data_IF_381701961432
#
_entry.id   IF_381701961432
#
_cell.length_a   1.000
_cell.length_b   1.000
_cell.length_c   1.000
_cell.angle_alpha   90.00
_cell.angle_beta   90.00
_cell.angle_gamma   90.00
#
_symmetry.space_group_name_H-M   'P 1'
#
loop_
_entity.id
_entity.type
_entity.pdbx_description
1 polymer ?
#
# COMPACT_ATOMS: atom_id res chain seq x y z
N UNK A 1 -0.42 19.37 2.87
CA UNK A 1 1.30 19.91 1.95
C UNK A 1 1.50 18.91 1.27
N UNK A 2 1.52 19.37 0.08
CA UNK A 2 1.86 17.66 -0.81
C UNK A 2 3.71 17.92 -1.39
N UNK A 3 4.19 17.02 -0.91
CA UNK A 3 5.79 16.46 -0.43
C UNK A 3 5.70 15.23 -1.53
N UNK A 4 6.18 14.93 -2.49
CA UNK A 4 6.68 14.04 -3.23
C UNK A 4 7.73 14.05 -4.02
N UNK A 5 8.86 13.02 -3.50
CA UNK A 5 10.11 13.13 -4.70
C UNK A 5 10.49 11.23 -3.99
N UNK A 6 10.79 10.78 -5.28
CA UNK A 6 11.24 9.24 -4.94
C UNK A 6 12.22 8.87 -6.35
N UNK A 7 13.65 8.06 -5.26
CA UNK A 7 14.04 7.35 -6.12
C UNK A 7 14.55 6.10 -5.53
N UNK A 8 14.51 5.12 -6.47
CA UNK A 8 15.50 3.77 -5.68
C UNK A 8 15.84 2.92 -7.12
N UNK A 9 16.66 2.50 -6.71
CA UNK A 9 17.08 1.63 -8.06
C UNK A 9 15.91 0.66 -8.35
N UNK A 10 14.43 1.12 -9.30
CA UNK A 10 13.76 0.29 -9.66
C UNK A 10 14.15 -0.49 -10.45
N UNK A 11 14.50 -2.29 -11.02
CA UNK A 11 15.36 -2.91 -11.74
C UNK A 11 14.12 -2.97 -13.22
N UNK A 12 13.55 -1.55 -13.50
CA UNK A 12 13.30 -1.41 -14.95
C UNK A 12 14.26 -0.24 -16.23
N UNK A 13 15.01 -1.15 -16.84
CA UNK A 13 15.82 -0.31 -17.16
C UNK A 13 15.23 1.05 -18.41
N UNK A 14 14.00 0.93 -18.26
CA UNK A 14 13.35 1.98 -19.11
C UNK A 14 12.08 2.65 -18.85
N UNK A 15 12.31 3.80 -18.37
CA UNK A 15 11.15 4.61 -18.11
C UNK A 15 11.54 5.86 -17.99
N UNK A 16 11.10 6.96 -18.71
CA UNK A 16 11.42 8.29 -19.52
C UNK A 16 11.48 8.35 -17.51
N UNK A 17 11.92 10.12 -17.56
CA UNK A 17 12.31 10.56 -16.65
C UNK A 17 11.14 11.48 -16.11
N UNK A 18 10.11 11.15 -15.49
CA UNK A 18 8.61 12.26 -14.85
C UNK A 18 9.33 13.31 -14.09
N UNK A 19 9.45 14.17 -15.00
CA UNK A 19 8.88 15.68 -13.98
C UNK A 19 8.81 15.35 -13.11
N UNK A 20 9.62 16.02 -11.64
CA UNK A 20 9.23 16.26 -10.23
C UNK A 20 8.45 17.31 -10.61
N UNK A 21 7.60 17.75 -9.47
CA UNK A 21 6.32 18.90 -9.57
C UNK A 21 7.64 19.73 -8.52
N UNK A 22 7.66 21.28 -9.58
CA UNK A 22 8.36 22.08 -9.24
C UNK A 22 8.29 22.39 -8.11
N UNK A 23 9.11 22.27 -7.14
CA UNK A 23 9.00 22.41 -5.50
C UNK A 23 8.81 24.23 -5.41
N UNK A 24 8.12 24.61 -4.46
CA UNK A 24 8.84 26.01 -3.82
C UNK A 24 9.88 26.14 -2.97
N UNK A 25 10.66 26.88 -3.44
CA UNK A 25 11.73 27.16 -2.51
C UNK A 25 11.15 28.44 -1.72
N UNK A 26 11.97 28.49 -0.42
CA UNK A 26 11.41 29.12 0.55
C UNK A 26 12.95 30.46 -0.38
N UNK A 27 12.11 31.60 -0.13
CA UNK A 27 12.81 33.12 -0.22
C UNK A 27 13.12 33.64 0.79
N UNK A 28 12.12 33.51 2.06
CA UNK A 28 11.94 35.13 2.51
C UNK A 28 11.64 33.70 4.11
N UNK A 29 12.47 34.34 5.45
CA UNK A 29 11.67 33.42 6.85
C UNK A 29 9.82 33.30 7.08
N UNK A 30 9.31 34.49 5.98
CA UNK A 30 7.80 34.41 6.42
C UNK A 30 7.34 33.32 5.68
N UNK A 31 7.71 32.70 4.41
CA UNK A 31 7.32 31.26 3.64
C UNK A 31 7.38 30.16 4.25
N UNK A 32 8.24 30.32 5.78
CA UNK A 32 8.38 28.92 6.80
C UNK A 32 7.13 28.85 7.24
N UNK A 33 7.05 30.25 7.56
CA UNK A 33 5.72 30.46 8.81
C UNK A 33 4.10 30.58 8.37
N UNK A 34 4.13 31.24 7.17
CA UNK A 34 2.80 30.77 6.58
C UNK A 34 2.61 29.05 6.28
N UNK A 35 3.32 28.32 6.00
CA UNK A 35 3.58 27.04 5.55
C UNK A 35 3.34 26.21 7.21
N UNK A 36 4.03 26.57 8.28
CA UNK A 36 4.29 25.73 9.50
C UNK A 36 3.72 26.84 11.05
N UNK A 37 3.09 26.32 11.52
CA UNK A 37 2.66 26.46 13.20
C UNK A 37 4.32 26.61 13.92
N UNK A 38 4.44 27.65 14.88
CA UNK A 38 5.34 27.57 15.78
C UNK A 38 4.92 25.72 16.47
N UNK A 39 4.11 25.70 17.12
CA UNK A 39 4.42 23.81 17.47
C UNK A 39 4.51 23.16 16.28
N UNK A 40 4.29 23.23 15.19
CA UNK A 40 4.72 22.21 13.92
C UNK A 40 6.80 22.67 14.42
N UNK A 41 6.93 23.70 14.12
CA UNK A 41 8.20 23.52 14.45
C UNK A 41 9.40 23.29 15.08
N UNK A 42 8.96 23.15 16.46
CA UNK A 42 9.50 22.29 17.28
C UNK A 42 9.12 20.74 17.53
N UNK A 43 8.13 20.76 16.94
CA UNK A 43 7.85 18.84 16.01
C UNK A 43 8.82 19.05 14.81
N UNK A 44 10.26 19.23 14.79
CA UNK A 44 10.55 19.45 13.75
C UNK A 44 10.94 17.68 12.95
N UNK A 45 10.85 16.53 13.20
CA UNK A 45 10.38 15.37 12.58
C UNK A 45 8.97 15.31 11.90
N UNK A 46 8.33 16.09 12.07
CA UNK A 46 6.89 16.54 11.01
C UNK A 46 7.43 16.86 9.75
N UNK A 47 8.21 18.13 9.85
CA UNK A 47 8.43 18.88 8.81
C UNK A 47 9.04 18.42 7.51
N UNK A 48 8.70 19.44 6.58
CA UNK A 48 9.94 19.08 5.09
C UNK A 48 11.40 19.29 5.16
N UNK A 49 12.49 18.34 5.81
CA UNK A 49 13.80 18.85 5.64
C UNK A 49 14.32 19.27 4.42
N UNK A 50 13.86 18.49 3.74
CA UNK A 50 14.59 19.50 2.24
C UNK A 50 14.00 20.81 2.15
N UNK A 51 12.35 20.53 2.21
CA UNK A 51 11.99 22.21 2.18
C UNK A 51 13.11 23.08 2.99
N UNK A 52 13.31 22.70 4.68
CA UNK A 52 13.69 23.58 5.83
C UNK A 52 15.27 24.15 5.16
N UNK A 53 15.93 23.28 4.29
CA UNK A 53 17.37 23.31 4.01
C UNK A 53 17.18 24.09 3.10
N UNK A 54 16.30 24.65 1.87
CA UNK A 54 15.83 24.94 1.20
C UNK A 54 16.38 24.64 -0.72
N UNK A 55 16.15 23.13 -0.59
CA UNK A 55 16.33 22.40 -1.69
C UNK A 55 15.46 21.09 -1.98
N UNK A 56 15.48 20.52 -3.25
CA UNK A 56 14.38 19.26 -3.48
C UNK A 56 15.06 17.85 -3.24
N UNK A 57 14.85 16.81 -3.02
CA UNK A 57 15.42 15.62 -2.67
C UNK A 57 15.92 15.31 -4.15
N UNK A 58 15.88 15.73 -5.33
CA UNK A 58 16.31 15.53 -6.71
C UNK A 58 17.72 16.56 -6.23
N UNK A 59 17.93 17.62 -6.00
CA UNK A 59 19.26 18.64 -5.85
C UNK A 59 19.76 17.45 -4.89
N UNK A 60 19.22 16.79 -3.92
CA UNK A 60 19.72 16.61 -2.55
C UNK A 60 20.78 14.91 -3.09
N UNK A 61 20.41 14.46 -4.03
CA UNK A 61 20.85 13.59 -4.91
C UNK A 61 22.38 13.80 -5.52
N UNK A 62 22.12 14.77 -5.89
CA UNK A 62 23.35 15.49 -6.90
C UNK A 62 24.27 16.18 -5.68
N UNK A 63 23.95 16.88 -4.48
CA UNK A 63 24.79 17.50 -3.65
C UNK A 63 26.06 17.15 -3.11
N UNK A 64 26.72 17.38 -3.18
CA UNK A 64 28.02 17.11 -2.36
C UNK A 64 28.21 17.71 -0.90
N UNK A 65 29.10 17.34 0.14
CA UNK A 65 29.03 17.55 1.67
C UNK A 65 29.20 19.17 1.32
N UNK A 66 29.85 19.78 0.64
CA UNK A 66 30.05 21.40 0.74
C UNK A 66 28.79 21.66 -0.06
N UNK A 67 28.05 21.29 -0.62
CA UNK A 67 26.43 22.22 -0.81
C UNK A 67 25.72 22.12 0.26
N UNK A 68 25.84 20.90 0.98
CA UNK A 68 24.73 20.50 1.88
C UNK A 68 25.14 21.81 3.29
N UNK A 69 26.51 21.85 3.67
CA UNK A 69 27.08 23.00 4.43
C UNK A 69 26.56 24.39 3.86
N UNK A 70 26.70 24.71 2.48
CA UNK A 70 26.86 26.43 1.97
C UNK A 70 25.21 26.54 2.05
N UNK A 71 24.31 25.28 1.72
CA UNK A 71 22.88 25.33 1.77
C UNK A 71 22.49 25.50 3.14
N UNK A 72 22.86 25.27 4.26
CA UNK A 72 22.90 25.30 5.63
C UNK A 72 23.48 26.73 6.27
N UNK A 73 24.12 26.95 5.55
CA UNK A 73 24.73 28.69 5.96
C UNK A 73 23.61 29.73 5.49
N UNK A 74 23.09 29.21 3.98
CA UNK A 74 22.15 30.55 3.70
C UNK A 74 21.03 30.52 4.15
N UNK A 75 20.47 29.37 5.37
CA UNK A 75 19.18 29.11 5.56
C UNK A 75 19.41 29.31 6.96
N UNK A 76 20.87 29.52 7.77
CA UNK A 76 20.77 29.93 9.11
C UNK A 76 20.85 30.99 8.98
N UNK A 77 21.59 31.97 7.93
CA UNK A 77 21.70 33.22 8.08
C UNK A 77 19.81 33.84 8.30
N UNK A 78 18.94 33.10 7.31
CA UNK A 78 17.34 33.39 7.58
C UNK A 78 16.55 33.39 9.25
N UNK A 79 17.33 31.92 9.90
CA UNK A 79 16.49 31.53 10.37
C UNK A 79 17.37 31.78 11.58
N UNK A 80 18.56 32.79 11.73
CA UNK A 80 18.84 33.19 12.89
C UNK A 80 17.80 33.89 13.75
N UNK A 81 17.90 33.83 15.25
CA UNK A 81 17.20 34.50 16.26
C UNK A 81 17.09 36.19 16.14
N UNK A 82 18.43 36.80 16.53
CA UNK A 82 18.48 37.83 15.79
C UNK A 82 17.33 38.67 14.52
N UNK A 83 17.64 38.17 13.15
CA UNK A 83 17.39 38.00 12.55
C UNK A 83 15.62 38.05 12.24
N UNK A 84 15.21 37.27 12.63
CA UNK A 84 13.58 36.65 12.64
C UNK A 84 13.18 37.99 14.05
N UNK A 85 13.81 38.11 14.94
CA UNK A 85 13.59 38.99 16.03
C UNK A 85 13.15 40.91 15.61
N UNK A 86 14.17 41.20 13.52
CA UNK A 86 13.88 42.15 13.20
C UNK A 86 12.74 42.09 12.41
N UNK A 87 12.14 40.78 11.74
CA UNK A 87 10.94 40.57 11.21
C UNK A 87 10.05 40.46 11.80
N UNK A 88 10.05 40.56 13.60
CA UNK A 88 8.58 40.43 14.26
C UNK A 88 8.33 39.21 14.25
N UNK A 89 9.11 38.63 14.58
CA UNK A 89 8.76 36.58 14.68
C UNK A 89 9.68 36.53 15.72
N UNK A 90 9.00 36.33 16.68
CA UNK A 90 9.27 35.22 17.77
C UNK A 90 9.29 33.85 18.17
N UNK A 91 9.70 32.80 17.82
CA UNK A 91 9.69 31.80 17.63
C UNK A 91 10.40 30.76 19.02
N UNK A 92 11.54 31.21 19.68
CA UNK A 92 12.43 31.23 20.76
C UNK A 92 13.41 30.76 20.31
N UNK A 93 13.92 30.55 18.74
CA UNK A 93 14.95 29.87 18.47
C UNK A 93 14.47 28.31 17.32
N UNK A 94 13.70 28.07 18.08
CA UNK A 94 12.95 26.74 17.04
C UNK A 94 12.96 26.40 16.03
N UNK A 95 12.60 27.59 14.78
CA UNK A 95 13.22 27.35 13.48
C UNK A 95 14.60 27.13 12.97
N UNK A 96 15.56 27.82 14.16
CA UNK A 96 17.23 27.11 13.92
C UNK A 96 17.68 26.00 14.38
N UNK A 97 16.94 25.82 15.85
CA UNK A 97 17.07 24.32 16.37
C UNK A 97 16.42 23.11 14.84
N UNK A 98 15.24 23.54 14.57
CA UNK A 98 14.78 22.64 13.71
C UNK A 98 15.65 22.45 12.11
N UNK A 99 15.84 23.97 11.44
CA UNK A 99 17.76 23.94 10.91
C UNK A 99 18.95 22.77 10.71
N UNK A 100 19.02 22.96 12.49
CA UNK A 100 20.14 22.36 12.74
C UNK A 100 19.97 20.65 12.71
N UNK A 101 18.92 20.22 13.32
CA UNK A 101 18.53 19.24 12.84
C UNK A 101 18.27 18.29 11.52
N UNK A 102 17.68 19.30 10.75
CA UNK A 102 17.50 18.87 9.17
C UNK A 102 19.15 18.35 9.11
N UNK A 103 19.70 19.43 8.90
CA UNK A 103 21.20 19.43 8.61
C UNK A 103 22.16 18.05 9.17
N UNK A 104 21.88 17.74 10.51
CA UNK A 104 22.66 16.53 11.20
C UNK A 104 21.94 14.89 10.60
N UNK A 105 20.69 15.39 9.97
CA UNK A 105 19.99 13.76 8.91
C UNK A 105 20.60 14.05 8.33
N UNK A 106 20.45 15.20 7.16
CA UNK A 106 20.43 15.11 5.71
C UNK A 106 21.77 14.83 5.45
N UNK A 107 23.00 15.71 6.34
CA UNK A 107 24.15 15.08 6.08
C UNK A 107 24.82 13.95 6.32
N UNK A 108 23.94 13.65 7.32
CA UNK A 108 24.07 11.44 7.38
C UNK A 108 23.77 10.39 6.13
N UNK A 109 24.15 9.73 5.65
CA UNK A 109 23.95 9.20 4.61
C UNK A 109 22.87 8.21 4.88
N UNK A 110 23.30 7.62 6.34
CA UNK A 110 21.61 6.69 6.77
C UNK A 110 20.43 7.33 7.13
N UNK A 111 20.98 8.57 8.00
CA UNK A 111 19.56 9.20 8.86
C UNK A 111 19.08 9.77 7.81
N UNK A 112 19.90 10.31 6.40
CA UNK A 112 18.96 10.40 5.05
C UNK A 112 18.19 9.40 4.56
N UNK A 113 18.53 8.21 4.42
CA UNK A 113 18.00 7.69 3.71
C UNK A 113 16.20 7.02 5.03
N UNK A 114 17.33 6.72 5.92
CA UNK A 114 15.46 6.27 6.65
C UNK A 114 14.97 7.39 6.77
N UNK A 115 14.99 8.92 6.31
CA UNK A 115 14.06 10.31 6.31
C UNK A 115 13.61 10.10 5.34
N UNK A 116 13.78 9.40 4.01
CA UNK A 116 14.01 9.37 2.33
C UNK A 116 13.02 8.32 2.26
N UNK A 117 12.54 7.48 3.42
CA UNK A 117 11.25 6.11 3.27
C UNK A 117 10.37 6.76 4.22
N UNK A 118 10.02 8.13 5.21
CA UNK A 118 9.03 8.85 5.51
C UNK A 118 8.44 9.86 4.29
N UNK A 119 9.28 10.88 3.92
CA UNK A 119 9.33 11.56 3.28
C UNK A 119 8.89 11.12 1.21
N UNK A 120 7.45 10.27 1.81
CA UNK A 120 7.44 9.30 0.60
C UNK A 120 5.92 9.74 0.45
N UNK A 121 5.39 10.15 -1.04
CA UNK A 121 4.25 10.01 -1.25
C UNK A 121 2.82 8.71 -1.02
N UNK A 122 2.21 9.05 0.01
CA UNK A 122 1.75 7.62 0.04
C UNK A 122 0.26 7.61 -0.78
N UNK A 123 0.02 8.79 -1.33
CA UNK A 123 -1.15 8.50 -1.77
C UNK A 123 -2.05 7.21 -2.48
N UNK A 124 -2.93 6.98 -2.72
CA UNK A 124 -3.30 5.87 -3.32
C UNK A 124 -4.94 6.07 -4.22
N UNK A 125 -4.94 5.72 -5.66
CA UNK A 125 -5.97 5.96 -6.19
C UNK A 125 -7.99 6.24 -5.59
N UNK A 126 -8.07 6.90 -5.75
CA UNK A 126 -9.87 6.75 -5.50
C UNK A 126 -10.27 5.71 -6.09
N UNK A 127 -11.59 5.35 -5.08
CA UNK A 127 -12.50 4.35 -5.88
C UNK A 127 -13.52 4.87 -6.62
N UNK A 128 -13.07 5.16 -7.53
CA UNK A 128 -13.68 6.01 -9.07
C UNK A 128 -13.85 4.98 -10.00
N UNK A 129 -14.87 5.45 -11.31
CA UNK A 129 -14.64 4.70 -12.41
C UNK A 129 -13.62 5.42 -13.35
N UNK A 130 -12.81 4.72 -13.67
CA UNK A 130 -11.14 5.11 -14.52
C UNK A 130 -11.62 4.63 -16.25
N UNK A 131 -11.87 5.39 -16.70
CA UNK A 131 -11.34 5.45 -18.15
C UNK A 131 -10.06 4.15 -18.51
N UNK A 132 -10.24 2.94 -19.26
CA UNK A 132 -8.93 2.32 -19.61
C UNK A 132 -7.60 3.05 -19.69
N UNK A 133 -7.05 4.51 -20.19
CA UNK A 133 -6.38 5.07 -20.28
C UNK A 133 -6.18 5.22 -18.39
N UNK A 134 -6.92 5.95 -17.98
CA UNK A 134 -6.73 6.81 -16.84
C UNK A 134 -6.36 5.58 -15.77
N UNK A 135 -6.76 3.97 -16.26
CA UNK A 135 -6.76 3.38 -14.58
C UNK A 135 -5.16 3.15 -14.83
N UNK A 136 -4.56 2.74 -16.64
CA UNK A 136 -3.06 2.63 -16.42
C UNK A 136 -2.29 3.58 -15.99
N UNK A 137 -2.58 4.99 -16.32
CA UNK A 137 -1.48 5.97 -16.34
C UNK A 137 -1.21 5.81 -14.59
N UNK A 138 -2.86 6.18 -13.86
CA UNK A 138 -2.77 6.29 -12.41
C UNK A 138 -2.26 5.03 -11.45
N UNK A 139 -2.75 3.64 -11.84
CA UNK A 139 -2.45 2.56 -10.89
C UNK A 139 -1.01 2.25 -11.45
N UNK A 140 -0.49 2.55 -12.68
CA UNK A 140 0.86 1.90 -12.80
C UNK A 140 2.02 3.04 -12.27
N UNK A 141 1.87 4.20 -12.44
CA UNK A 141 2.22 5.20 -11.77
C UNK A 141 2.12 4.72 -10.02
N UNK A 142 1.10 4.94 -9.29
CA UNK A 142 1.12 4.40 -7.95
C UNK A 142 1.99 2.90 -7.61
N UNK A 143 1.86 1.96 -8.76
CA UNK A 143 2.88 0.72 -8.18
C UNK A 143 4.37 1.14 -8.55
N UNK A 144 4.45 1.46 -9.71
CA UNK A 144 5.56 1.83 -9.87
C UNK A 144 6.47 2.68 -8.64
N UNK A 145 5.58 3.71 -8.22
CA UNK A 145 6.34 4.54 -6.88
C UNK A 145 6.58 3.64 -5.70
N UNK A 146 5.61 2.71 -5.41
CA UNK A 146 5.52 1.82 -4.17
C UNK A 146 6.63 0.57 -4.22
N UNK A 147 7.14 0.69 -5.26
CA UNK A 147 7.79 -0.54 -5.49
C UNK A 147 9.57 -0.53 -5.41
N UNK A 148 10.27 0.95 -5.04
CA UNK A 148 11.18 1.51 -4.91
C UNK A 148 10.94 0.78 -3.17
N UNK A 149 10.30 0.00 -2.15
CA UNK A 149 9.96 -0.48 -0.83
C UNK A 149 10.29 -2.31 -0.92
N UNK A 150 9.94 -2.56 -2.56
CA UNK A 150 10.11 -3.95 -2.60
C UNK A 150 11.62 -4.38 -2.25
N UNK A 151 11.59 -5.84 -1.25
CA UNK A 151 12.69 -6.52 -0.99
C UNK A 151 12.62 -7.12 -1.91
N UNK A 152 12.06 -7.70 -3.07
CA UNK A 152 12.32 -8.59 -4.36
C UNK A 152 12.85 -7.46 -5.15
N UNK A 153 13.31 -7.80 -6.02
CA UNK A 153 13.38 -7.13 -7.38
C UNK A 153 12.09 -6.57 -8.29
N UNK A 154 11.53 -5.56 -8.48
CA UNK A 154 10.52 -5.07 -9.43
C UNK A 154 10.82 -5.40 -10.71
N UNK A 155 10.26 -6.52 -11.19
CA UNK A 155 10.65 -6.87 -12.45
C UNK A 155 8.94 -7.13 -13.19
N UNK A 156 7.88 -7.01 -12.56
CA UNK A 156 6.62 -7.01 -12.91
C UNK A 156 5.99 -5.65 -13.57
N UNK A 157 5.55 -5.78 -14.36
CA UNK A 157 4.77 -4.61 -14.53
C UNK A 157 3.09 -4.25 -14.95
N UNK A 158 2.39 -3.49 -14.43
CA UNK A 158 0.92 -3.29 -14.38
C UNK A 158 0.58 -3.78 -15.84
N UNK A 159 1.46 -3.59 -16.93
CA UNK A 159 0.79 -3.70 -18.55
C UNK A 159 0.22 -2.86 -18.81
N UNK A 160 -1.00 -3.42 -20.29
CA UNK A 160 -1.67 -2.56 -20.65
C UNK A 160 -2.61 -3.47 -21.07
N UNK A 161 -3.72 -2.86 -22.35
CA UNK A 161 -4.63 -3.76 -22.09
C UNK A 161 -4.83 -4.87 -23.39
N UNK A 162 -3.48 -4.88 -23.67
CA UNK A 162 -2.90 -6.17 -24.92
C UNK A 162 -2.37 -7.48 -23.96
N UNK A 163 -1.96 -6.96 -22.36
CA UNK A 163 -1.47 -8.25 -21.78
C UNK A 163 -1.99 -9.49 -21.58
N UNK A 164 -1.29 -10.43 -21.69
CA UNK A 164 -1.79 -11.82 -21.63
C UNK A 164 -2.02 -12.25 -20.19
N UNK A 165 -3.06 -12.72 -19.69
CA UNK A 165 -3.34 -13.36 -18.46
C UNK A 165 -2.65 -13.79 -17.46
N UNK A 166 -1.76 -14.49 -17.78
CA UNK A 166 -0.11 -14.79 -17.41
C UNK A 166 0.51 -13.57 -16.21
N UNK A 167 0.45 -12.71 -17.28
CA UNK A 167 0.98 -11.26 -16.57
C UNK A 167 0.19 -10.71 -15.70
N UNK A 168 -0.77 -10.55 -15.85
CA UNK A 168 -1.48 -10.27 -15.21
C UNK A 168 -1.85 -10.84 -13.78
N UNK A 169 -1.84 -12.03 -13.93
CA UNK A 169 -1.56 -13.31 -12.56
C UNK A 169 -0.68 -13.14 -12.00
N UNK A 170 0.55 -12.85 -12.93
CA UNK A 170 2.20 -12.67 -12.14
C UNK A 170 2.05 -11.41 -11.47
N UNK A 171 1.53 -10.31 -11.81
CA UNK A 171 1.17 -8.94 -11.45
C UNK A 171 1.30 -8.93 -9.73
N UNK A 172 -0.26 -9.32 -10.17
CA UNK A 172 -1.39 -9.46 -8.76
C UNK A 172 -0.80 -9.98 -7.59
N UNK A 173 -0.09 -10.95 -8.15
CA UNK A 173 1.13 -12.71 -7.35
C UNK A 173 1.74 -11.87 -6.02
N UNK A 174 2.42 -11.11 -6.93
CA UNK A 174 3.40 -10.45 -6.81
C UNK A 174 3.02 -9.39 -5.68
N UNK A 175 2.20 -8.24 -5.84
CA UNK A 175 1.83 -7.58 -4.96
C UNK A 175 1.09 -8.01 -3.80
N UNK A 176 0.20 -8.88 -3.98
CA UNK A 176 -0.49 -9.77 -2.84
C UNK A 176 0.88 -10.54 -1.79
N UNK A 177 1.86 -10.56 -2.54
CA UNK A 177 2.91 -11.00 -1.64
C UNK A 177 4.27 -10.05 -1.61
N UNK A 178 3.72 -8.76 -1.24
CA UNK A 178 4.61 -7.33 -1.41
C UNK A 178 5.24 -7.41 0.21
N UNK A 179 6.48 -8.15 -0.10
CA UNK A 179 7.42 -7.61 1.18
C UNK A 179 8.12 -6.28 0.86
N UNK A 180 7.96 -5.33 2.32
CA UNK A 180 8.57 -4.20 2.16
C UNK A 180 10.17 -3.85 2.73
N UNK A 181 11.18 -3.03 2.42
CA UNK A 181 12.37 -2.70 3.07
C UNK A 181 11.88 -1.38 3.64
N UNK A 182 10.58 -0.46 3.52
CA UNK A 182 10.50 0.48 4.23
C UNK A 182 10.55 0.42 5.96
N UNK A 183 11.22 1.80 6.28
CA UNK A 183 11.85 2.24 7.72
C UNK A 183 11.15 3.02 8.35
N UNK A 184 10.73 3.05 9.05
CA UNK A 184 10.48 4.38 9.93
C UNK A 184 10.48 4.76 11.43
N UNK A 185 12.05 4.18 11.50
CA UNK A 185 12.94 4.95 12.70
C UNK A 185 13.24 6.14 12.94
N UNK A 186 12.88 6.68 11.61
CA UNK A 186 12.91 8.40 12.07
C UNK A 186 11.73 9.14 12.71
N UNK A 187 10.44 8.49 12.84
CA UNK A 187 9.51 8.59 13.81
C UNK A 187 9.64 8.45 15.22
N UNK A 188 10.52 7.43 15.84
CA UNK A 188 11.15 7.19 16.97
C UNK A 188 11.03 8.49 17.95
N UNK A 189 10.92 8.35 19.18
CA UNK A 189 11.90 9.38 19.99
C UNK A 189 12.98 9.04 20.39
N UNK A 190 13.57 9.73 20.67
CA UNK A 190 15.22 10.07 21.29
C UNK A 190 15.79 9.24 22.30
N UNK A 191 16.30 8.31 22.40
CA UNK A 191 16.55 7.23 23.90
C UNK A 191 17.53 8.05 24.55
N UNK A 192 17.75 9.06 24.78
CA UNK A 192 18.59 9.73 25.80
C UNK A 192 18.45 9.73 26.30
N UNK A 193 17.47 8.93 27.33
CA UNK A 193 17.50 9.88 28.69
C UNK A 193 18.50 9.18 30.17
N UNK A 194 18.39 10.55 30.89
CA UNK A 194 19.22 9.73 32.30
C UNK A 194 18.60 8.97 33.06
N UNK A 195 17.66 8.51 32.86
CA UNK A 195 16.81 7.66 33.87
C UNK A 195 16.40 6.54 32.89
N UNK A 196 16.88 4.83 33.24
CA UNK A 196 16.67 3.61 32.91
C UNK A 196 15.61 3.56 32.46
N UNK A 197 14.32 3.56 33.51
CA UNK A 197 13.33 3.51 32.88
C UNK A 197 12.59 4.29 31.98
N UNK A 198 13.01 5.54 31.80
CA UNK A 198 12.57 6.68 30.59
C UNK A 198 13.12 6.24 29.49
N UNK A 199 14.11 5.34 29.51
CA UNK A 199 14.98 4.63 28.22
C UNK A 199 14.48 3.47 27.79
N UNK A 200 13.00 2.60 29.22
CA UNK A 200 12.90 1.36 28.67
C UNK A 200 11.35 2.10 28.14
N UNK A 201 11.01 2.73 28.68
CA UNK A 201 9.52 3.41 28.19
C UNK A 201 9.80 3.84 26.87
N UNK A 202 10.62 4.88 26.32
CA UNK A 202 10.69 5.08 25.24
C UNK A 202 11.48 3.84 24.00
N UNK A 203 12.26 3.18 24.02
CA UNK A 203 12.55 1.58 23.40
C UNK A 203 10.67 0.96 23.41
N UNK A 204 9.83 0.85 24.25
CA UNK A 204 8.40 0.20 24.27
C UNK A 204 7.66 1.18 23.10
N UNK A 205 7.44 2.40 23.37
CA UNK A 205 6.63 3.41 22.42
C UNK A 205 7.20 3.12 21.47
N UNK A 206 8.60 3.17 20.94
CA UNK A 206 9.12 3.55 19.55
C UNK A 206 8.83 2.09 18.94
N UNK A 207 9.19 0.53 19.70
CA UNK A 207 8.59 -0.22 19.17
C UNK A 207 7.11 -0.63 18.45
N UNK A 208 6.05 -0.13 19.72
CA UNK A 208 4.99 -0.14 19.37
C UNK A 208 4.43 1.14 18.04
N UNK A 209 4.93 2.27 18.04
CA UNK A 209 4.96 2.99 16.83
C UNK A 209 5.44 2.15 15.44
N UNK A 210 6.56 1.39 15.57
CA UNK A 210 7.00 0.83 14.09
C UNK A 210 6.22 -0.18 13.79
N UNK A 211 5.69 -0.81 15.18
CA UNK A 211 4.38 -2.25 14.25
C UNK A 211 3.38 -1.24 13.89
N UNK A 212 3.13 -0.95 14.32
CA UNK A 212 1.89 0.60 13.95
C UNK A 212 1.82 0.79 12.76
N UNK A 213 3.05 1.62 12.00
CA UNK A 213 3.45 1.74 11.31
C UNK A 213 3.77 1.28 9.97
N UNK A 214 4.06 0.10 10.57
CA UNK A 214 4.36 -1.19 9.33
C UNK A 214 2.81 -1.65 9.24
N UNK A 215 2.30 -1.83 10.18
CA UNK A 215 0.92 -2.66 10.10
C UNK A 215 -0.01 -1.16 8.90
N UNK A 216 0.25 -0.14 9.63
CA UNK A 216 -0.73 0.46 8.31
C UNK A 216 -0.02 1.00 6.36
N UNK A 217 1.19 0.76 6.80
CA UNK A 217 1.66 0.78 5.27
C UNK A 217 1.30 -1.07 4.53
N UNK A 218 1.34 -1.36 5.58
CA UNK A 218 0.72 -2.48 5.12
C UNK A 218 -0.84 -3.24 4.07
N UNK A 219 -1.26 -2.57 5.25
CA UNK A 219 -2.85 -2.22 4.70
C UNK A 219 -3.06 -1.20 3.46
N UNK A 220 -2.28 -0.14 3.29
CA UNK A 220 -1.77 0.83 2.43
C UNK A 220 -2.08 -0.04 0.87
N UNK A 221 -0.91 -0.64 1.18
CA UNK A 221 -0.73 -1.74 -0.33
C UNK A 221 -1.98 -2.53 -0.74
N UNK A 222 -2.06 -3.10 0.46
CA UNK A 222 -3.37 -3.91 0.41
C UNK A 222 -4.40 -3.50 -0.16
N UNK A 223 -4.85 -2.57 0.16
CA UNK A 223 -5.96 -1.23 -0.19
C UNK A 223 -5.86 -1.24 -1.47
N UNK A 224 -4.45 -0.31 -2.12
CA UNK A 224 -4.05 0.00 -3.04
C UNK A 224 -4.80 -1.23 -4.28
N UNK A 225 -3.89 -2.62 -4.11
CA UNK A 225 -4.24 -4.01 -4.83
C UNK A 225 -5.53 -4.17 -4.85
N UNK A 226 -6.24 -4.38 -3.60
CA UNK A 226 -7.65 -4.41 -3.79
C UNK A 226 -8.47 -3.60 -4.48
N UNK A 227 -8.12 -2.43 -4.92
CA UNK A 227 -8.65 -1.21 -5.59
C UNK A 227 -8.44 -1.53 -7.00
N UNK A 228 -6.88 -2.01 -7.09
CA UNK A 228 -6.56 -2.40 -8.49
C UNK A 228 -7.45 -3.39 -9.35
N UNK A 229 -7.57 -4.47 -8.56
CA UNK A 229 -8.29 -5.68 -8.98
C UNK A 229 -9.79 -4.83 -9.35
N UNK A 230 -10.35 -4.86 -8.55
CA UNK A 230 -11.55 -4.03 -8.34
C UNK A 230 -11.58 -3.25 -9.71
N UNK A 231 -10.80 -2.57 -10.16
CA UNK A 231 -10.90 -1.14 -11.04
C UNK A 231 -10.64 -1.93 -12.32
N UNK A 232 -9.65 -2.79 -12.26
CA UNK A 232 -8.69 -3.95 -13.70
C UNK A 232 -9.58 -4.05 -14.57
N UNK A 233 -9.83 -3.23 -15.81
CA UNK A 233 -10.47 -3.41 -16.86
C UNK A 233 -10.32 -4.75 -17.78
N UNK A 234 -9.31 -5.44 -17.68
CA UNK A 234 -9.31 -7.20 -17.88
C UNK A 234 -9.78 -8.19 -16.98
N UNK A 235 -10.09 -7.67 -15.60
CA UNK A 235 -10.24 -9.01 -14.73
C UNK A 235 -11.41 -8.76 -14.78
N UNK A 236 -12.64 -7.48 -15.11
CA UNK A 236 -13.78 -7.13 -14.56
C UNK A 236 -14.15 -7.46 -16.12
N UNK A 237 -13.61 -7.64 -17.57
CA UNK A 237 -14.04 -8.29 -18.82
C UNK A 237 -14.36 -9.47 -18.62
N UNK A 238 -13.23 -10.30 -17.64
CA UNK A 238 -14.15 -11.56 -17.64
C UNK A 238 -14.84 -12.15 -16.71
N UNK A 239 -15.25 -11.15 -15.73
CA UNK A 239 -16.50 -10.90 -14.12
C UNK A 239 -17.79 -10.62 -15.37
N UNK A 240 -17.58 -9.57 -16.50
CA UNK A 240 -18.89 -9.29 -17.19
C UNK A 240 -19.05 -10.44 -18.49
N UNK A 241 -17.95 -11.27 -18.98
CA UNK A 241 -18.18 -11.97 -19.87
C UNK A 241 -18.33 -13.82 -19.23
N UNK A 242 -18.35 -13.76 -18.69
CA UNK A 242 -19.17 -15.15 -17.62
C UNK A 242 -20.73 -14.40 -17.31
N UNK A 243 -21.65 -14.97 -17.93
CA UNK A 243 -22.92 -14.66 -17.64
C UNK A 243 -23.14 -14.84 -15.96
N UNK A 244 -23.49 -13.83 -15.42
CA UNK A 244 -24.65 -14.41 -14.49
C UNK A 244 -24.96 -15.76 -14.78
N UNK A 245 -24.90 -16.78 -14.31
CA UNK A 245 -25.79 -18.45 -14.39
C UNK A 245 -26.85 -17.80 -14.09
N UNK A 246 -28.11 -17.40 -14.46
CA UNK A 246 -29.24 -17.71 -14.15
C UNK A 246 -29.62 -18.68 -13.82
N UNK A 247 -30.15 -18.13 -12.19
CA UNK A 247 -30.42 -19.01 -11.21
C UNK A 247 -32.07 -19.86 -11.33
N UNK A 248 -31.54 -20.84 -12.57
CA UNK A 248 -33.10 -21.62 -13.00
C UNK A 248 -33.21 -22.38 -11.87
N UNK A 249 -34.40 -22.57 -11.02
CA UNK A 249 -35.46 -23.39 -10.56
C UNK A 249 -35.61 -24.54 -10.86
N UNK A 250 -35.08 -25.97 -10.88
CA UNK A 250 -35.61 -27.19 -11.31
C UNK A 250 -37.31 -27.19 -11.29
N UNK A 251 -38.09 -28.01 -11.65
CA UNK A 251 -39.54 -28.63 -11.12
C UNK A 251 -39.27 -28.64 -9.54
N UNK A 252 -38.56 -29.43 -9.09
CA UNK A 252 -38.31 -29.98 -7.60
C UNK A 252 -37.78 -28.72 -6.59
N UNK A 253 -37.66 -27.52 -7.18
CA UNK A 253 -37.95 -26.28 -6.57
C UNK A 253 -35.89 -26.08 -6.33
N UNK A 254 -35.77 -26.60 -6.51
CA UNK A 254 -33.60 -26.52 -6.54
C UNK A 254 -33.37 -25.73 -7.23
N UNK A 255 -32.49 -25.04 -6.92
CA UNK A 255 -31.28 -23.90 -7.50
C UNK A 255 -30.43 -24.56 -8.03
N UNK A 256 -29.76 -23.99 -9.42
CA UNK A 256 -29.26 -24.68 -9.93
C UNK A 256 -27.71 -24.71 -9.35
N UNK A 257 -27.27 -24.15 -8.18
CA UNK A 257 -26.28 -23.71 -7.72
C UNK A 257 -25.82 -24.98 -6.69
N UNK A 258 -27.34 -24.97 -5.84
CA UNK A 258 -27.66 -25.77 -4.59
C UNK A 258 -27.20 -27.12 -5.38
N UNK A 259 -27.83 -27.69 -6.99
CA UNK A 259 -27.32 -28.87 -7.26
C UNK A 259 -25.81 -28.91 -7.78
N UNK A 260 -25.56 -28.13 -8.29
CA UNK A 260 -23.87 -28.06 -8.37
C UNK A 260 -23.33 -28.41 -6.80
N UNK A 261 -23.34 -27.78 -6.02
CA UNK A 261 -22.90 -27.85 -4.88
C UNK A 261 -22.91 -29.16 -4.45
N UNK A 262 -24.41 -29.91 -4.59
CA UNK A 262 -24.82 -31.16 -3.85
C UNK A 262 -23.63 -32.51 -4.65
N UNK A 263 -23.71 -31.90 -6.17
CA UNK A 263 -22.96 -32.97 -6.79
C UNK A 263 -21.59 -33.01 -6.65
N UNK A 264 -20.50 -31.77 -6.67
CA UNK A 264 -19.44 -31.42 -5.58
C UNK A 264 -19.11 -32.14 -4.40
N UNK A 265 -19.99 -32.28 -3.97
CA UNK A 265 -20.31 -33.05 -2.57
C UNK A 265 -20.10 -34.25 -2.55
N UNK A 266 -21.08 -34.81 -3.59
CA UNK A 266 -21.87 -36.10 -3.75
C UNK A 266 -20.42 -36.80 -4.64
N UNK A 267 -20.21 -36.23 -5.56
CA UNK A 267 -18.63 -37.09 -6.51
C UNK A 267 -17.30 -37.01 -5.50
N UNK A 268 -17.08 -36.42 -3.91
CA UNK A 268 -16.07 -36.66 -3.26
C UNK A 268 -16.52 -37.46 -1.84
N UNK A 269 -17.60 -37.77 -1.99
CA UNK A 269 -18.04 -38.47 -0.99
C UNK A 269 -18.82 -39.52 -1.49
N UNK A 270 -18.32 -40.90 -1.49
CA UNK A 270 -18.47 -41.90 -2.53
C UNK A 270 -19.65 -43.12 -1.90
N UNK A 271 -20.37 -43.87 -2.58
CA UNK A 271 -21.29 -44.40 -2.13
C UNK A 271 -20.96 -45.27 -0.87
N UNK A 272 -19.47 -45.66 -0.96
CA UNK A 272 -19.17 -47.16 0.17
C UNK A 272 -19.08 -45.77 1.50
N UNK A 273 -18.82 -44.81 1.52
CA UNK A 273 -18.95 -43.77 2.75
C UNK A 273 -20.22 -44.41 4.09
N UNK A 274 -19.52 -44.63 5.34
CA UNK A 274 -20.69 -45.01 6.48
C UNK A 274 -21.06 -43.72 6.64
N UNK A 275 -22.86 -43.52 6.99
CA UNK A 275 -23.71 -41.99 7.05
C UNK A 275 -23.56 -41.02 6.06
N UNK A 276 -23.14 -41.70 4.48
CA UNK A 276 -23.04 -40.60 3.64
C UNK A 276 -23.91 -39.74 3.75
N UNK A 277 -25.11 -39.96 3.61
CA UNK A 277 -26.40 -38.88 3.74
C UNK A 277 -26.27 -37.65 4.96
N UNK A 278 -25.88 -38.21 6.04
CA UNK A 278 -25.66 -37.25 7.43
C UNK A 278 -24.15 -36.31 7.03
N UNK A 279 -23.33 -37.04 6.45
CA UNK A 279 -21.88 -36.22 6.11
C UNK A 279 -22.10 -34.79 4.61
N UNK A 280 -23.25 -35.61 4.00
CA UNK A 280 -23.27 -34.39 3.00
C UNK A 280 -24.20 -33.92 3.25
N UNK A 281 -25.40 -34.46 3.74
CA UNK A 281 -26.51 -33.24 5.08
C UNK A 281 -25.52 -32.32 5.44
N UNK A 282 -24.55 -32.37 6.66
CA UNK A 282 -23.90 -31.31 6.95
C UNK A 282 -23.00 -30.32 6.68
N UNK A 283 -22.64 -31.29 4.95
CA UNK A 283 -21.26 -30.16 4.23
C UNK A 283 -22.40 -29.17 3.31
N UNK A 284 -23.61 -29.90 2.87
CA UNK A 284 -24.99 -28.51 2.45
C UNK A 284 -25.31 -27.28 3.25
N UNK A 285 -25.82 -28.41 4.42
CA UNK A 285 -26.69 -27.30 5.07
C UNK A 285 -25.75 -25.76 5.10
N UNK A 286 -24.32 -25.86 5.44
CA UNK A 286 -23.49 -25.11 5.26
C UNK A 286 -23.91 -23.66 4.29
N UNK A 287 -24.32 -24.26 3.41
CA UNK A 287 -24.47 -23.48 2.05
C UNK A 287 -26.03 -23.30 1.35
N UNK A 288 -27.14 -24.32 1.77
CA UNK A 288 -28.36 -24.77 1.38
C UNK A 288 -29.12 -25.04 2.80
N UNK A 289 -29.38 -24.13 4.01
CA UNK A 289 -29.76 -24.05 5.30
C UNK A 289 -31.12 -24.38 5.21
N UNK A 290 -32.11 -23.92 4.42
CA UNK A 290 -33.54 -24.12 4.06
C UNK A 290 -34.13 -25.39 3.75
N UNK A 291 -33.15 -26.31 3.07
CA UNK A 291 -33.32 -27.93 2.69
C UNK A 291 -33.18 -28.83 3.64
N UNK A 292 -34.47 -29.53 3.96
CA UNK A 292 -34.48 -31.06 5.24
C UNK A 292 -33.62 -32.01 4.56
N UNK A 293 -33.33 -32.52 5.23
CA UNK A 293 -32.57 -34.39 5.17
C UNK A 293 -33.28 -35.04 4.15
N UNK A 294 -34.22 -35.54 4.05
CA UNK A 294 -35.25 -36.09 2.90
C UNK A 294 -35.12 -35.38 1.38
N UNK A 295 -34.94 -34.01 1.82
CA UNK A 295 -35.05 -33.59 0.65
C UNK A 295 -33.57 -33.85 -0.58
N UNK A 296 -33.01 -33.93 0.65
CA UNK A 296 -31.26 -34.16 0.08
C UNK A 296 -31.12 -35.55 -0.41
N UNK A 297 -31.47 -36.31 0.44
CA UNK A 297 -31.68 -37.85 -0.06
C UNK A 297 -32.53 -38.16 -1.42
N UNK A 298 -33.39 -37.61 -1.33
CA UNK A 298 -34.72 -37.52 -2.38
C UNK A 298 -33.56 -37.17 -4.11
N UNK A 299 -33.02 -35.99 -4.07
CA UNK A 299 -32.27 -35.61 -4.74
C UNK A 299 -30.86 -35.83 -5.26
N UNK A 300 -30.16 -36.72 -3.81
CA UNK A 300 -29.19 -37.44 -3.80
C UNK A 300 -29.15 -38.11 -4.94
N UNK A 301 -30.18 -39.01 -4.69
CA UNK A 301 -30.15 -40.40 -5.66
C UNK A 301 -29.94 -39.88 -7.22
N UNK A 302 -31.31 -38.71 -7.45
CA UNK A 302 -30.87 -38.76 -9.02
C UNK A 302 -29.48 -38.00 -9.47
N UNK A 303 -28.83 -37.35 -8.63
CA UNK A 303 -28.00 -36.93 -8.85
C UNK A 303 -26.20 -37.99 -8.70
N UNK A 304 -26.91 -38.85 -8.22
CA UNK A 304 -25.67 -40.63 -8.30
C UNK A 304 -26.24 -41.26 -9.68
N UNK A 305 -27.41 -40.86 -9.72
CA UNK A 305 -28.03 -41.44 -10.97
C UNK A 305 -27.62 -40.91 -12.17
N UNK A 306 -27.27 -39.60 -12.33
CA UNK A 306 -26.43 -38.71 -13.11
C UNK A 306 -25.28 -39.07 -13.70
N UNK A 307 -24.37 -39.06 -12.26
CA UNK A 307 -22.90 -39.58 -11.96
C UNK A 307 -22.48 -40.67 -12.66
N UNK A 308 -23.61 -41.75 -12.61
CA UNK A 308 -23.03 -42.70 -12.82
C UNK A 308 -23.21 -43.37 -13.94
N UNK A 309 -24.43 -42.57 -14.96
CA UNK A 309 -24.79 -42.76 -16.49
C UNK A 309 -23.15 -41.96 -17.00
N UNK A 310 -22.90 -40.81 -16.61
CA UNK A 310 -21.79 -40.02 -17.08
C UNK A 310 -20.20 -41.15 -16.90
N UNK A 311 -20.10 -41.67 -15.87
CA UNK A 311 -18.76 -42.42 -15.86
C UNK A 311 -19.20 -44.08 -16.73
N UNK A 312 -20.17 -44.43 -17.16
CA UNK A 312 -20.46 -45.31 -17.77
C UNK A 312 -20.18 -44.97 -19.67
N UNK A 313 -20.35 -44.25 -19.84
CA UNK A 313 -20.13 -43.38 -21.10
C UNK A 313 -18.47 -42.77 -21.26
N UNK A 314 -17.52 -42.71 -20.59
CA UNK A 314 -16.31 -42.35 -20.99
C UNK A 314 -15.39 -43.93 -20.54
#
# INVERSE_FOLDING_TARGET
>A
MKVTHYYGPTGLSERKPVQAKTVEKMKTPRDLFEKYTIEDIKDWKTLDLYYLMGFTQEEANEYTEANFKDAFKRQAKLFHPDRLLSCKIDDGGASFIALTKAHEVLSNPHKKKLYDFIAFDETIPEDRDYTDEEFFAVFDEAFTRNSVFSVKPYTVSLGDLSSKDSAIVAFYKFWQNFESIRAFEFLCKDEDYQSREMRRQAAVENKQLLNEKKAEDNQRIRKLVTLAIKRDPRVNKENKAKPKQEITVDSDGWKNTEVEALTKIATKTPPRTRNRIDVIFSALSRFAPTRSKKDVQAKLLKVDASIQKLSKKK
#
